data_IF_660628258403
#
_entry.id   IF_660628258403
#
_cell.length_a   1.000
_cell.length_b   1.000
_cell.length_c   1.000
_cell.angle_alpha   90.00
_cell.angle_beta   90.00
_cell.angle_gamma   90.00
#
_symmetry.space_group_name_H-M   'P 1'
#
loop_
_entity.id
_entity.type
_entity.pdbx_description
1 polymer ?
#
# COMPACT_ATOMS: atom_id res chain seq x y z
N UNK A 1 46.32 -19.02 -9.92
CA UNK A 1 45.35 -18.16 -11.25
C UNK A 1 45.25 -16.88 -10.44
N UNK A 2 45.34 -15.74 -10.62
CA UNK A 2 44.91 -14.31 -10.52
C UNK A 2 43.50 -13.90 -10.92
N UNK A 3 42.69 -13.34 -9.82
CA UNK A 3 41.43 -12.97 -10.04
C UNK A 3 40.87 -11.32 -10.39
N UNK A 4 41.19 -11.25 -11.54
CA UNK A 4 41.24 -9.84 -12.44
C UNK A 4 39.54 -9.29 -11.42
N UNK A 5 39.21 -8.22 -11.09
CA UNK A 5 38.36 -7.98 -11.17
C UNK A 5 38.22 -6.57 -11.70
N UNK A 6 37.20 -5.87 -12.63
CA UNK A 6 37.11 -4.70 -13.48
C UNK A 6 37.15 -3.32 -12.30
N UNK A 7 37.76 -2.72 -12.39
CA UNK A 7 38.01 -1.57 -12.08
C UNK A 7 37.43 -0.40 -12.17
N UNK A 8 36.78 0.31 -10.84
CA UNK A 8 35.70 1.43 -10.89
C UNK A 8 36.29 2.89 -11.49
N UNK A 9 35.80 3.40 -12.57
CA UNK A 9 36.02 4.64 -12.69
C UNK A 9 34.63 5.15 -13.39
N UNK A 10 34.11 6.26 -11.90
CA UNK A 10 33.32 7.27 -12.00
C UNK A 10 34.80 8.27 -13.10
N UNK A 11 33.58 9.19 -14.36
CA UNK A 11 33.86 10.62 -14.35
C UNK A 11 33.47 10.50 -15.82
N UNK A 12 31.65 11.30 -15.40
CA UNK A 12 31.03 12.31 -16.12
C UNK A 12 31.71 12.59 -17.52
N UNK A 13 30.06 12.62 -18.65
CA UNK A 13 29.75 13.63 -19.86
C UNK A 13 28.20 14.28 -19.50
N UNK A 14 28.16 15.32 -19.72
CA UNK A 14 27.14 16.35 -19.25
C UNK A 14 26.31 16.29 -20.72
N UNK A 15 24.84 16.26 -20.22
CA UNK A 15 23.61 16.79 -20.69
C UNK A 15 22.99 16.01 -22.49
N UNK A 16 21.89 16.30 -22.43
CA UNK A 16 20.98 15.67 -23.26
C UNK A 16 19.45 14.74 -22.91
N UNK A 17 19.00 15.60 -22.83
CA UNK A 17 17.73 14.54 -21.68
C UNK A 17 17.21 14.51 -20.34
N UNK A 18 16.03 15.25 -20.36
CA UNK A 18 15.25 15.21 -18.63
C UNK A 18 14.61 13.69 -19.13
N UNK A 19 15.13 12.62 -19.04
CA UNK A 19 14.38 11.44 -19.45
C UNK A 19 14.27 11.50 -17.88
N UNK A 20 13.12 11.90 -17.24
CA UNK A 20 12.40 12.05 -15.93
C UNK A 20 11.79 10.31 -15.49
N UNK A 21 13.22 9.93 -15.26
CA UNK A 21 12.40 8.28 -14.85
C UNK A 21 11.81 8.23 -13.54
N UNK A 22 10.33 8.84 -13.92
CA UNK A 22 8.89 8.50 -12.70
C UNK A 22 9.54 7.12 -11.88
N UNK A 23 10.42 7.39 -10.92
CA UNK A 23 10.73 5.80 -10.28
C UNK A 23 9.77 5.77 -9.45
N UNK A 24 8.48 5.03 -10.07
CA UNK A 24 7.47 4.58 -9.46
C UNK A 24 8.15 4.20 -8.19
N UNK A 25 7.66 4.60 -6.93
CA UNK A 25 8.49 4.53 -5.69
C UNK A 25 7.37 2.96 -4.96
N UNK A 26 8.01 1.98 -4.87
CA UNK A 26 7.57 1.15 -4.17
C UNK A 26 6.51 0.95 -2.77
N UNK A 27 5.55 1.38 -2.83
CA UNK A 27 4.69 1.58 -1.78
C UNK A 27 4.17 0.18 -0.98
N UNK A 28 4.74 -0.21 -0.24
CA UNK A 28 4.86 -1.31 0.88
C UNK A 28 3.42 -0.81 1.79
N UNK A 29 2.25 -1.91 1.88
CA UNK A 29 1.37 -1.51 2.38
C UNK A 29 1.33 -2.91 3.54
N UNK A 30 0.81 -3.22 4.68
CA UNK A 30 0.77 -4.21 5.58
C UNK A 30 -0.82 -4.28 5.70
N UNK A 31 -1.89 -5.28 5.52
CA UNK A 31 -2.96 -5.63 5.29
C UNK A 31 -3.32 -6.34 7.17
N UNK A 32 -3.35 -6.21 7.81
CA UNK A 32 -3.78 -6.77 9.30
C UNK A 32 -5.71 -7.30 9.20
N UNK A 33 -5.79 -8.90 9.05
CA UNK A 33 -6.65 -9.35 8.90
C UNK A 33 -7.49 -9.54 10.25
N UNK A 34 -7.96 -8.39 10.87
CA UNK A 34 -8.29 -7.86 12.39
C UNK A 34 -9.48 -6.63 11.82
N UNK A 35 -10.53 -6.72 12.38
CA UNK A 35 -11.46 -5.51 12.49
C UNK A 35 -10.94 -5.23 13.77
N UNK A 36 -10.96 -3.38 13.59
CA UNK A 36 -10.51 -2.35 14.22
C UNK A 36 -12.01 -2.27 15.82
N UNK A 37 -13.21 -2.72 15.23
CA UNK A 37 -14.39 -2.44 15.75
C UNK A 37 -14.63 -3.66 16.38
N UNK A 38 -15.52 -4.19 17.33
CA UNK A 38 -16.17 -4.87 18.14
C UNK A 38 -17.24 -5.31 17.20
N UNK A 39 -17.25 -6.83 16.92
CA UNK A 39 -18.43 -7.57 16.23
C UNK A 39 -18.76 -7.32 14.46
N UNK A 40 -17.12 -6.84 14.05
CA UNK A 40 -17.04 -6.37 12.70
C UNK A 40 -16.30 -7.47 12.07
N UNK A 41 -16.86 -8.29 10.83
CA UNK A 41 -15.24 -8.98 10.08
C UNK A 41 -15.10 -7.93 8.99
N UNK A 42 -13.79 -7.64 9.11
CA UNK A 42 -12.71 -6.80 8.61
C UNK A 42 -11.81 -6.87 8.60
N UNK A 43 -10.82 -5.57 7.73
CA UNK A 43 -9.46 -5.91 7.78
C UNK A 43 -9.15 -4.59 7.59
N UNK A 44 -7.80 -4.26 8.22
CA UNK A 44 -7.10 -2.48 8.36
C UNK A 44 -5.77 -2.78 7.41
N UNK A 45 -5.42 -1.37 6.79
CA UNK A 45 -4.27 -1.81 5.99
C UNK A 45 -3.41 -0.50 6.28
N UNK A 46 -2.16 -0.64 6.64
CA UNK A 46 -1.17 0.28 7.01
C UNK A 46 -0.19 0.90 6.11
N UNK A 47 0.12 1.66 6.34
CA UNK A 47 1.47 2.41 5.34
C UNK A 47 3.10 1.81 5.73
N UNK A 48 3.71 1.40 5.27
CA UNK A 48 5.26 1.29 5.90
C UNK A 48 6.23 1.54 7.26
N UNK A 49 5.53 3.01 7.25
CA UNK A 49 5.32 3.64 9.12
C UNK A 49 4.26 3.06 10.25
N UNK A 50 3.60 2.36 9.72
CA UNK A 50 2.35 2.22 10.78
C UNK A 50 1.26 3.03 10.80
N UNK A 51 1.17 3.91 10.09
CA UNK A 51 -0.39 4.59 9.99
C UNK A 51 -1.11 4.00 9.33
N UNK A 52 -2.68 4.04 9.82
CA UNK A 52 -3.41 3.28 9.03
C UNK A 52 -3.91 4.38 8.21
N UNK A 53 -4.11 3.47 6.70
CA UNK A 53 -4.62 4.21 6.11
C UNK A 53 -6.04 3.73 5.62
N UNK A 54 -6.52 2.58 5.46
CA UNK A 54 -8.08 2.26 5.89
C UNK A 54 -8.68 1.08 6.32
N UNK A 55 -9.13 1.15 6.29
CA UNK A 55 -10.33 0.17 7.23
C UNK A 55 -11.92 -0.38 6.24
N UNK A 56 -11.53 -2.09 6.68
CA UNK A 56 -12.59 -2.87 5.91
C UNK A 56 -13.52 -3.17 6.43
N UNK A 57 -14.50 -3.08 6.82
CA UNK A 57 -15.61 -3.83 7.76
C UNK A 57 -16.85 -3.72 7.56
N UNK A 58 -17.33 -4.44 7.91
CA UNK A 58 -18.79 -5.05 7.87
C UNK A 58 -19.64 -4.60 9.01
N UNK A 59 -20.35 -3.30 8.86
CA UNK A 59 -21.33 -2.63 9.61
C UNK A 59 -22.34 -2.91 9.78
N UNK A 60 -22.88 -3.65 9.12
CA UNK A 60 -24.20 -4.24 9.16
C UNK A 60 -24.55 -5.88 9.38
N UNK A 61 -24.34 -6.49 10.52
CA UNK A 61 -25.13 -7.90 10.37
C UNK A 61 -26.18 -8.85 9.45
N UNK A 62 -27.57 -7.83 9.03
CA UNK A 62 -28.07 -8.38 8.05
C UNK A 62 -27.68 -8.78 6.34
N UNK A 63 -26.67 -7.89 5.83
CA UNK A 63 -25.96 -7.74 4.84
C UNK A 63 -25.17 -8.58 5.29
N UNK A 64 -25.04 -10.00 4.94
CA UNK A 64 -22.98 -10.89 4.66
C UNK A 64 -22.74 -10.49 3.22
N UNK A 65 -23.22 -9.71 2.49
CA UNK A 65 -22.40 -9.82 1.49
C UNK A 65 -22.19 -8.18 1.13
N UNK A 66 -22.21 -7.11 2.03
CA UNK A 66 -22.21 -5.82 1.68
C UNK A 66 -20.81 -5.40 2.87
N UNK A 67 -20.06 -4.63 2.30
CA UNK A 67 -18.38 -4.54 3.27
C UNK A 67 -18.10 -3.24 2.51
N UNK A 68 -17.58 -1.82 3.85
CA UNK A 68 -17.33 -0.40 3.70
C UNK A 68 -15.63 -0.65 3.56
N UNK A 69 -15.28 -0.19 2.80
CA UNK A 69 -13.73 0.98 2.83
C UNK A 69 -14.04 2.19 3.17
N UNK A 70 -13.75 3.05 4.24
CA UNK A 70 -13.74 3.59 4.87
C UNK A 70 -11.97 4.28 5.14
N UNK A 71 -11.70 5.43 5.09
CA UNK A 71 -10.38 5.89 5.51
C UNK A 71 -10.14 6.12 6.89
N UNK A 72 -8.97 6.51 7.23
CA UNK A 72 -8.31 6.32 8.33
C UNK A 72 -9.18 7.18 9.72
N UNK A 73 -10.41 8.40 9.34
CA UNK A 73 -10.76 9.39 10.14
C UNK A 73 -12.55 8.73 9.80
N UNK A 74 -12.41 7.38 9.38
CA UNK A 74 -13.88 6.56 9.14
C UNK A 74 -14.97 7.07 8.54
N UNK A 75 -14.63 8.00 7.33
CA UNK A 75 -15.21 8.03 5.92
C UNK A 75 -15.59 7.07 4.87
N UNK A 76 -16.72 6.85 4.60
CA UNK A 76 -16.86 6.05 3.93
C UNK A 76 -16.30 6.09 2.27
N UNK A 77 -15.26 5.47 1.74
CA UNK A 77 -14.86 5.44 0.22
C UNK A 77 -15.91 4.79 -0.63
N UNK A 78 -15.65 3.67 -0.34
CA UNK A 78 -16.71 2.77 -1.44
C UNK A 78 -17.27 1.85 -0.43
N UNK A 79 -18.34 1.10 -1.38
CA UNK A 79 -19.21 0.40 -0.96
C UNK A 79 -18.79 -0.98 -1.56
N UNK A 80 -18.90 -2.16 -1.41
CA UNK A 80 -18.34 -3.69 -1.79
C UNK A 80 -19.69 -4.27 -1.60
N UNK A 81 -20.20 -4.64 -2.49
CA UNK A 81 -21.49 -5.56 -2.79
C UNK A 81 -21.15 -7.43 -3.57
N UNK A 82 -20.88 -8.49 -2.42
CA UNK A 82 -21.08 -9.77 -3.56
C UNK A 82 -21.74 -9.81 -3.84
N UNK A 83 -22.30 -10.59 -4.91
CA UNK A 83 -23.14 -10.85 -6.21
C UNK A 83 -23.58 -12.08 -5.53
#
# INVERSE_FOLDING_TARGET
>A
MTKVHPNATEEAITQGGVSSCVRTESTTLTVWKKSLLFNCNGFTVFDSKGNLLFRVDNYASDHKGELLLMDASGHPLLTLRRK
#
